data_IF_269619636892
#
_entry.id   IF_269619636892
#
_cell.length_a   1.000
_cell.length_b   1.000
_cell.length_c   1.000
_cell.angle_alpha   90.00
_cell.angle_beta   90.00
_cell.angle_gamma   90.00
#
_symmetry.space_group_name_H-M   'P 1'
#
loop_
_entity.id
_entity.type
_entity.pdbx_description
1 polymer ?
#
# COMPACT_ATOMS: atom_id res chain seq x y z
N UNK A 1 14.16 12.11 30.91
CA UNK A 1 14.18 12.27 29.47
C UNK A 1 12.07 11.78 29.40
N UNK A 2 12.22 11.58 27.99
CA UNK A 2 10.93 11.58 27.46
C UNK A 2 10.70 9.59 28.03
N UNK A 3 9.36 9.49 28.15
CA UNK A 3 9.27 7.91 28.77
C UNK A 3 8.05 7.46 27.60
N UNK A 4 7.62 6.11 27.88
CA UNK A 4 6.47 5.47 27.53
C UNK A 4 5.92 4.18 28.53
N UNK A 5 4.81 4.45 27.84
CA UNK A 5 3.85 3.27 29.31
C UNK A 5 3.23 2.62 27.59
N UNK A 6 2.94 1.13 28.16
CA UNK A 6 1.95 0.61 27.13
C UNK A 6 0.31 0.19 28.04
N UNK A 7 -0.27 0.26 26.66
CA UNK A 7 -2.28 1.04 27.04
C UNK A 7 -2.49 -0.46 26.64
N UNK A 8 -3.07 -1.34 27.69
CA UNK A 8 -3.59 -2.00 27.48
C UNK A 8 -2.69 -3.57 26.76
N UNK A 9 -3.49 -4.81 26.56
CA UNK A 9 -2.43 -5.64 25.69
C UNK A 9 -1.86 -5.58 24.77
N UNK A 10 -1.85 -4.91 24.00
CA UNK A 10 -1.05 -4.56 22.64
C UNK A 10 -0.41 -3.97 22.48
N UNK A 11 1.09 -4.29 22.78
CA UNK A 11 2.38 -3.84 22.62
C UNK A 11 2.95 -2.43 21.64
N UNK A 12 1.76 -2.52 20.74
CA UNK A 12 1.90 -1.58 19.51
C UNK A 12 1.08 -0.46 20.42
N UNK A 13 0.41 -0.51 21.42
CA UNK A 13 -0.28 1.14 21.72
C UNK A 13 0.58 1.56 23.17
N UNK A 14 1.37 2.57 22.78
CA UNK A 14 2.05 3.31 23.73
C UNK A 14 1.46 4.88 23.86
N UNK A 15 1.29 5.22 25.02
CA UNK A 15 1.23 6.44 25.53
C UNK A 15 2.89 7.19 25.93
N UNK A 16 3.00 8.28 25.47
CA UNK A 16 4.03 8.99 25.60
C UNK A 16 4.42 9.87 26.90
N UNK A 17 5.09 10.34 27.52
CA UNK A 17 5.11 11.47 28.72
C UNK A 17 5.86 12.04 28.28
N UNK A 18 6.35 13.79 28.40
CA UNK A 18 7.44 14.36 28.80
C UNK A 18 8.38 14.51 30.14
N UNK A 19 9.20 14.96 29.94
CA UNK A 19 10.55 14.83 31.33
C UNK A 19 9.47 15.17 32.24
N UNK A 20 8.68 15.79 32.46
CA UNK A 20 7.80 16.66 33.64
C UNK A 20 6.81 15.22 33.94
N UNK A 21 6.80 14.31 32.85
CA UNK A 21 5.32 13.23 33.56
C UNK A 21 3.98 13.29 32.94
N UNK A 22 4.12 14.84 31.97
CA UNK A 22 2.90 14.82 31.77
C UNK A 22 2.68 14.49 30.19
N UNK A 23 1.16 13.79 30.13
CA UNK A 23 1.12 12.76 29.20
C UNK A 23 0.83 13.46 27.42
N UNK A 24 2.41 13.60 26.39
CA UNK A 24 2.16 14.35 25.41
C UNK A 24 1.37 13.38 24.12
N UNK A 25 0.68 12.30 24.10
CA UNK A 25 0.74 12.02 23.13
C UNK A 25 0.38 9.84 23.26
N UNK A 26 -0.44 9.76 21.88
CA UNK A 26 -0.68 8.40 22.02
C UNK A 26 -0.13 7.84 20.71
N UNK A 27 0.32 6.57 20.56
CA UNK A 27 0.55 5.64 19.05
C UNK A 27 0.14 4.58 19.38
N UNK A 28 -0.58 3.90 18.17
CA UNK A 28 -0.54 2.53 17.60
C UNK A 28 -0.49 2.33 16.59
N UNK A 29 0.53 1.66 16.53
CA UNK A 29 2.04 1.13 15.38
C UNK A 29 2.47 2.52 14.98
N UNK A 30 2.17 2.78 13.81
CA UNK A 30 2.68 3.83 12.91
C UNK A 30 1.28 5.02 13.06
N UNK A 31 0.22 5.11 14.04
CA UNK A 31 -0.62 6.31 13.96
C UNK A 31 -0.51 6.97 15.50
N UNK A 32 -0.06 8.32 14.69
CA UNK A 32 -0.33 9.21 16.50
C UNK A 32 -1.46 9.58 16.80
N UNK A 33 -1.88 9.98 17.54
CA UNK A 33 -3.01 10.54 18.61
C UNK A 33 -3.32 12.04 17.85
N UNK A 34 -2.31 12.57 17.09
CA UNK A 34 -2.80 13.80 16.34
C UNK A 34 -2.91 13.75 15.37
N UNK A 35 -3.43 12.64 14.50
CA UNK A 35 -4.01 12.39 12.95
C UNK A 35 -5.47 12.45 13.17
N UNK A 36 -5.97 13.73 12.31
CA UNK A 36 -7.45 13.61 12.38
C UNK A 36 -8.04 12.18 11.45
N UNK A 37 -9.04 11.87 11.82
CA UNK A 37 -9.67 10.97 10.85
C UNK A 37 -9.86 10.87 9.41
N UNK A 38 -9.60 12.69 9.08
CA UNK A 38 -9.62 12.84 7.38
C UNK A 38 -8.29 12.19 7.01
N UNK A 39 -6.88 12.44 7.87
CA UNK A 39 -5.62 11.80 7.40
C UNK A 39 -6.15 10.38 7.79
N UNK A 40 -6.29 9.46 8.34
CA UNK A 40 -6.81 7.77 8.34
C UNK A 40 -7.31 7.73 7.28
N UNK A 41 -8.45 8.28 6.70
CA UNK A 41 -9.04 8.14 6.11
C UNK A 41 -8.02 8.15 4.36
N UNK A 42 -7.51 9.26 4.59
CA UNK A 42 -6.69 9.58 2.89
C UNK A 42 -5.71 7.78 2.99
N UNK A 43 -5.66 7.70 4.16
CA UNK A 43 -4.06 7.01 4.01
C UNK A 43 -4.22 5.41 3.89
N UNK A 44 -5.78 4.87 4.21
CA UNK A 44 -6.57 4.02 3.79
C UNK A 44 -6.94 3.76 2.53
N UNK A 45 -7.36 4.84 1.61
CA UNK A 45 -8.12 4.65 0.55
C UNK A 45 -7.16 5.05 -0.30
N UNK A 46 -6.78 4.43 -1.07
CA UNK A 46 -5.82 4.37 -2.54
C UNK A 46 -6.20 5.73 -3.49
N UNK A 47 -7.78 5.54 -4.01
CA UNK A 47 -8.62 6.76 -4.54
C UNK A 47 -8.55 7.48 -3.76
N UNK A 48 -8.67 8.23 -2.22
CA UNK A 48 -8.36 9.41 -2.34
C UNK A 48 -7.21 10.13 -1.67
N UNK A 49 -6.44 9.21 -1.54
CA UNK A 49 -4.91 9.10 -1.74
C UNK A 49 -4.52 9.47 -2.45
N UNK A 50 -4.76 9.20 -3.83
CA UNK A 50 -4.43 9.65 -5.53
C UNK A 50 -5.39 11.37 -5.72
N UNK A 51 -6.24 11.05 -5.48
CA UNK A 51 -6.92 12.88 -5.20
C UNK A 51 -6.73 13.53 -4.57
N UNK A 52 -6.13 13.40 -3.15
CA UNK A 52 -5.58 14.33 -2.28
C UNK A 52 -3.80 14.85 -2.96
N UNK A 53 -2.93 13.56 -3.66
CA UNK A 53 -1.77 13.79 -4.55
C UNK A 53 -2.04 14.72 -5.75
N UNK A 54 -2.52 14.47 -6.06
CA UNK A 54 -3.43 15.46 -7.38
C UNK A 54 -3.51 16.68 -7.42
N UNK A 55 -4.82 17.13 -6.28
CA UNK A 55 -4.93 18.19 -6.08
C UNK A 55 -3.36 19.20 -5.22
N UNK A 56 -2.82 18.21 -4.85
CA UNK A 56 -1.21 18.97 -4.28
C UNK A 56 -0.30 19.12 -5.53
N UNK A 57 -0.33 18.54 -6.68
CA UNK A 57 0.23 18.56 -7.81
C UNK A 57 1.21 17.76 -7.67
N UNK A 58 1.31 16.37 -6.97
CA UNK A 58 2.03 15.09 -6.69
C UNK A 58 1.76 14.34 -7.84
N UNK A 59 2.92 13.93 -8.55
CA UNK A 59 2.19 12.78 -9.61
C UNK A 59 2.22 11.50 -9.15
N UNK A 60 1.00 10.59 -9.84
CA UNK A 60 0.70 9.26 -9.22
C UNK A 60 0.42 8.64 -10.80
N UNK A 61 0.38 7.34 -10.36
CA UNK A 61 -0.16 6.82 -11.89
C UNK A 61 -1.15 7.27 -12.42
N UNK A 62 -1.23 7.06 -13.81
CA UNK A 62 -2.78 7.17 -14.27
C UNK A 62 -3.60 6.00 -14.33
N UNK A 63 -4.92 6.25 -13.42
CA UNK A 63 -5.74 5.18 -13.14
C UNK A 63 -6.98 5.59 -12.98
N UNK A 64 -8.06 4.45 -12.66
CA UNK A 64 -9.38 4.77 -12.44
C UNK A 64 -10.00 3.73 -11.33
N UNK A 65 -10.56 4.47 -10.35
CA UNK A 65 -11.24 3.16 -9.72
C UNK A 65 -13.06 3.42 -9.88
N UNK A 66 -13.20 2.00 -9.73
CA UNK A 66 -14.80 1.42 -10.32
C UNK A 66 -15.35 0.49 -9.19
N UNK A 67 -16.66 0.28 -9.53
CA UNK A 67 -17.12 -0.11 -8.38
C UNK A 67 -16.95 -1.73 -8.95
N UNK A 68 -16.75 -2.65 -8.02
CA UNK A 68 -16.62 -4.62 -8.15
C UNK A 68 -17.31 -4.98 -9.53
N UNK A 69 -18.70 -4.26 -9.44
CA UNK A 69 -19.78 -5.09 -10.71
C UNK A 69 -19.36 -4.45 -12.18
N UNK A 70 -18.14 -3.66 -11.97
CA UNK A 70 -18.28 -2.75 -13.41
C UNK A 70 -16.65 -3.18 -14.11
N UNK A 71 -16.65 -4.62 -14.13
CA UNK A 71 -15.39 -5.51 -14.75
C UNK A 71 -15.32 -5.59 -16.24
N UNK A 72 -16.14 -4.76 -16.74
CA UNK A 72 -16.28 -4.75 -18.51
C UNK A 72 -15.62 -3.23 -18.74
N UNK A 73 -16.13 -2.20 -17.56
CA UNK A 73 -15.54 -1.12 -18.24
C UNK A 73 -14.17 -1.10 -17.96
N UNK A 74 -13.71 -1.67 -16.49
CA UNK A 74 -12.35 -2.11 -16.77
C UNK A 74 -11.90 -2.79 -17.48
N UNK A 75 -12.06 -3.53 -18.19
CA UNK A 75 -11.48 -3.90 -19.82
C UNK A 75 -11.44 -2.83 -20.94
N UNK A 76 -12.33 -1.68 -20.96
CA UNK A 76 -11.82 -0.35 -22.05
C UNK A 76 -11.56 0.67 -21.58
N UNK A 77 -10.46 0.32 -20.35
CA UNK A 77 -9.73 0.82 -20.08
C UNK A 77 -8.18 0.59 -20.60
N UNK A 78 -8.19 -0.66 -20.52
CA UNK A 78 -6.66 -0.83 -21.49
C UNK A 78 -6.79 -0.34 -22.67
N UNK A 79 -7.17 0.23 -23.39
CA UNK A 79 -7.35 0.98 -24.76
C UNK A 79 -7.05 2.85 -24.04
N UNK A 80 -7.29 2.57 -23.11
CA UNK A 80 -6.64 4.22 -22.64
C UNK A 80 -5.69 3.96 -21.61
N UNK A 81 -5.43 3.52 -20.80
CA UNK A 81 -3.93 3.16 -19.91
C UNK A 81 -2.71 2.24 -20.78
N UNK A 82 -1.73 2.96 -20.39
CA UNK A 82 -0.62 2.26 -21.25
C UNK A 82 -0.53 1.24 -19.70
N UNK A 83 -0.08 -0.10 -20.83
CA UNK A 83 -0.05 -1.25 -20.17
C UNK A 83 1.92 -1.76 -19.96
N UNK A 84 2.01 -2.62 -18.95
CA UNK A 84 1.36 -2.67 -18.26
C UNK A 84 0.74 -2.33 -17.15
N UNK A 85 -0.26 -2.66 -16.70
CA UNK A 85 -1.58 -2.71 -15.70
C UNK A 85 -1.39 -3.31 -14.03
N UNK A 86 -1.75 -1.87 -13.16
CA UNK A 86 -1.56 -2.82 -11.74
C UNK A 86 -3.70 -3.08 -11.49
N UNK A 87 -4.00 -4.05 -11.37
CA UNK A 87 -5.28 -4.14 -10.34
C UNK A 87 -5.25 -4.49 -8.91
N UNK A 88 -6.01 -3.77 -7.97
CA UNK A 88 -6.05 -3.74 -6.66
C UNK A 88 -7.06 -3.14 -6.30
N UNK A 89 -7.74 -3.35 -4.90
CA UNK A 89 -8.65 -3.27 -4.12
C UNK A 89 -8.33 -1.84 -3.79
N UNK A 90 -9.04 -0.79 -3.55
CA UNK A 90 -8.73 0.98 -2.71
C UNK A 90 -8.77 0.97 -1.63
N UNK A 91 -9.25 -0.26 -0.66
CA UNK A 91 -9.69 -0.21 0.57
C UNK A 91 -8.76 -1.17 1.55
N UNK A 92 -7.76 -1.83 0.75
CA UNK A 92 -7.11 -3.18 1.01
C UNK A 92 -5.95 -2.95 1.64
N UNK A 93 -4.81 -3.41 2.36
CA UNK A 93 -3.43 -3.53 2.83
C UNK A 93 -2.57 -4.85 2.61
N UNK A 94 -1.76 -4.50 3.03
CA UNK A 94 -0.44 -6.04 2.77
C UNK A 94 -0.63 -6.48 1.77
N UNK A 95 -0.64 -6.10 0.81
CA UNK A 95 -0.99 -6.66 -1.09
C UNK A 95 -1.91 -7.11 -1.19
N UNK A 96 -3.02 -7.68 -0.40
CA UNK A 96 -3.99 -8.47 -0.63
C UNK A 96 -4.82 -7.90 -1.94
N UNK A 97 -4.99 -8.51 -2.90
CA UNK A 97 -5.93 -8.64 -3.96
C UNK A 97 -5.43 -7.26 -4.61
N UNK A 98 -3.64 -7.71 -4.94
CA UNK A 98 -2.86 -6.67 -5.89
C UNK A 98 -2.43 -7.22 -7.38
N UNK A 99 -2.50 -7.06 -8.49
CA UNK A 99 -2.14 -8.13 -9.25
C UNK A 99 -1.24 -7.17 -9.89
N UNK A 100 -0.41 -7.22 -10.53
CA UNK A 100 0.89 -6.68 -11.57
C UNK A 100 1.50 -7.06 -12.92
N UNK A 101 1.77 -6.66 -14.17
CA UNK A 101 2.06 -7.24 -14.87
C UNK A 101 1.03 -7.33 -15.60
N UNK A 102 0.03 -6.54 -15.76
CA UNK A 102 -1.33 -7.28 -16.90
C UNK A 102 -1.45 -6.28 -17.97
N UNK A 103 -0.98 -7.32 -19.18
CA UNK A 103 -0.96 -6.75 -20.40
C UNK A 103 -2.08 -7.36 -21.46
N UNK A 104 -3.18 -8.28 -21.03
CA UNK A 104 -4.13 -8.56 -21.30
C UNK A 104 -5.71 -8.75 -21.07
N UNK A 105 -6.33 -8.10 -21.50
CA UNK A 105 -8.07 -8.28 -21.12
C UNK A 105 -8.37 -9.81 -20.95
N UNK A 106 -7.51 -10.88 -20.84
CA UNK A 106 -8.22 -11.76 -20.21
C UNK A 106 -7.30 -12.02 -18.60
N UNK A 107 -6.06 -11.88 -18.85
CA UNK A 107 -5.46 -11.23 -16.75
C UNK A 107 -6.30 -10.16 -16.81
N UNK A 108 -6.38 -8.95 -16.85
CA UNK A 108 -7.28 -8.31 -16.38
C UNK A 108 -8.64 -8.55 -15.59
N UNK A 109 -9.65 -9.91 -16.35
CA UNK A 109 -10.58 -10.33 -15.77
C UNK A 109 -10.20 -11.25 -14.71
N UNK A 110 -8.97 -11.75 -14.56
CA UNK A 110 -8.70 -12.77 -13.11
C UNK A 110 -8.26 -12.20 -12.18
N UNK A 111 -7.54 -10.72 -12.69
CA UNK A 111 -6.70 -9.94 -11.52
C UNK A 111 -8.22 -8.97 -11.23
N UNK A 112 -9.20 -8.47 -11.80
CA UNK A 112 -10.19 -7.80 -11.50
C UNK A 112 -10.91 -8.62 -10.47
N UNK A 113 -11.39 -10.21 -10.47
CA UNK A 113 -11.79 -11.32 -9.87
C UNK A 113 -11.49 -11.33 -7.95
N UNK A 114 -10.01 -11.44 -8.50
CA UNK A 114 -9.11 -11.41 -7.07
C UNK A 114 -9.21 -9.95 -6.43
N UNK A 115 -9.30 -8.75 -7.06
CA UNK A 115 -9.27 -7.83 -6.52
C UNK A 115 -10.23 -7.50 -5.83
N UNK A 116 -11.47 -7.80 -6.57
CA UNK A 116 -12.91 -7.57 -5.84
C UNK A 116 -13.26 -8.52 -4.93
N UNK A 117 -12.60 -9.65 -4.33
CA UNK A 117 -12.97 -10.51 -3.33
C UNK A 117 -12.49 -9.76 -1.92
N UNK A 118 -11.36 -8.94 -2.26
CA UNK A 118 -10.09 -8.07 -1.14
C UNK A 118 -11.52 -6.59 -0.82
N UNK A 119 -12.32 -6.30 -1.76
CA UNK A 119 -12.96 -5.00 -1.79
C UNK A 119 -13.59 -5.01 -0.78
N UNK A 120 -13.36 -4.08 0.73
CA UNK A 120 -14.42 -3.75 1.71
C UNK A 120 -15.58 -3.04 1.30
N UNK A 121 -16.32 -2.93 2.28
CA UNK A 121 -17.73 -1.85 2.05
C UNK A 121 -17.16 -0.21 1.60
N UNK A 122 -17.96 -0.36 0.76
CA UNK A 122 -17.53 1.39 0.44
C UNK A 122 -16.30 1.09 -0.45
N UNK A 123 -15.73 0.43 -0.93
CA UNK A 123 -14.54 0.28 -1.76
C UNK A 123 -14.65 0.12 -3.00
N UNK A 124 -13.86 0.35 -3.77
CA UNK A 124 -13.84 0.12 -5.25
C UNK A 124 -12.51 -0.79 -5.59
N UNK A 125 -12.33 -1.54 -6.94
CA UNK A 125 -11.12 -2.02 -7.68
C UNK A 125 -10.52 -0.90 -8.63
N UNK A 126 -9.43 -0.26 -7.85
CA UNK A 126 -8.54 0.75 -8.82
C UNK A 126 -7.79 -0.04 -10.10
N UNK A 127 -7.50 0.32 -11.42
CA UNK A 127 -6.85 0.19 -12.71
C UNK A 127 -6.06 1.03 -12.91
N UNK A 128 -4.67 0.96 -13.00
CA UNK A 128 -3.90 2.25 -12.92
C UNK A 128 -2.39 1.66 -13.72
N UNK A 129 -1.60 2.21 -14.55
CA UNK A 129 -0.68 1.89 -15.10
C UNK A 129 0.40 1.57 -13.84
N UNK A 130 1.11 0.59 -14.27
CA UNK A 130 2.09 0.17 -13.72
C UNK A 130 3.49 1.15 -13.39
N UNK A 131 3.69 1.45 -12.61
CA UNK A 131 5.04 2.72 -12.24
C UNK A 131 6.36 1.49 -12.40
N UNK A 132 7.44 1.92 -13.41
CA UNK A 132 8.99 1.15 -13.69
C UNK A 132 9.61 1.60 -12.37
N UNK A 133 10.55 0.97 -11.88
CA UNK A 133 11.38 1.86 -10.93
C UNK A 133 11.81 0.97 -9.55
N UNK A 134 12.17 1.49 -8.72
CA UNK A 134 12.29 1.21 -7.17
C UNK A 134 11.49 1.71 -6.33
N UNK A 135 11.13 0.58 -5.22
CA UNK A 135 10.19 1.07 -3.89
C UNK A 135 11.04 1.86 -3.12
N UNK A 136 10.99 2.93 -2.86
CA UNK A 136 11.26 3.95 -2.06
C UNK A 136 10.44 4.20 -1.14
N UNK A 137 10.80 4.08 0.01
CA UNK A 137 10.45 4.31 1.63
C UNK A 137 10.43 5.63 2.21
N UNK A 138 10.05 6.62 2.79
CA UNK A 138 10.88 7.59 3.32
C UNK A 138 9.71 7.41 4.59
N UNK A 139 11.06 7.94 5.13
CA UNK A 139 9.97 8.59 6.89
C UNK A 139 10.59 9.94 6.95
N UNK A 140 9.23 10.51 7.28
CA UNK A 140 9.11 11.92 7.23
C UNK A 140 8.41 12.61 8.81
N UNK A 141 9.17 13.24 9.50
CA UNK A 141 8.97 13.89 10.70
C UNK A 141 8.65 15.06 10.50
N UNK A 142 7.06 16.11 10.94
CA UNK A 142 7.03 17.19 10.70
C UNK A 142 7.87 18.16 9.86
N UNK A 143 7.14 17.95 8.39
CA UNK A 143 7.74 18.01 7.06
C UNK A 143 9.24 17.62 7.14
N UNK A 144 10.31 17.19 7.93
CA UNK A 144 11.55 17.03 7.50
C UNK A 144 11.41 15.58 7.83
N UNK A 145 12.30 15.25 6.00
CA UNK A 145 13.01 13.77 5.75
C UNK A 145 14.22 13.44 6.82
N UNK A 146 13.86 12.61 7.24
CA UNK A 146 14.20 11.69 8.49
C UNK A 146 15.33 10.39 8.16
N UNK A 147 14.44 9.57 7.66
CA UNK A 147 15.27 8.55 6.98
C UNK A 147 14.75 7.86 5.72
N UNK A 148 14.95 7.23 4.84
CA UNK A 148 15.25 6.69 3.52
C UNK A 148 15.91 4.75 3.82
N UNK A 149 14.14 3.91 3.17
CA UNK A 149 14.66 2.73 2.52
C UNK A 149 14.42 2.25 1.32
N UNK A 150 15.38 1.70 0.74
CA UNK A 150 14.78 0.78 -0.70
C UNK A 150 14.34 -0.58 -0.64
N UNK A 151 13.36 -0.81 -0.97
CA UNK A 151 12.62 -2.16 -0.79
C UNK A 151 13.01 -2.74 -2.46
N UNK A 152 13.79 -3.74 -2.16
CA UNK A 152 14.09 -4.80 -2.93
C UNK A 152 12.89 -5.73 -2.90
N UNK A 153 12.56 -6.15 -4.25
CA UNK A 153 11.75 -7.61 -4.28
C UNK A 153 12.42 -8.96 -3.68
N UNK A 154 11.74 -9.54 -2.61
CA UNK A 154 12.45 -11.12 -2.39
C UNK A 154 13.13 -11.60 -3.86
N UNK A 155 14.39 -12.08 -4.11
CA UNK A 155 14.48 -13.16 -4.84
C UNK A 155 15.77 -14.06 -4.72
N UNK A 156 15.96 -14.91 -5.31
CA UNK A 156 16.79 -15.93 -5.27
C UNK A 156 17.65 -16.07 -6.64
N UNK A 157 19.22 -16.18 -6.53
CA UNK A 157 20.18 -16.88 -7.71
C UNK A 157 20.03 -18.07 -7.59
N UNK A 158 20.20 -18.49 -9.03
CA UNK A 158 19.68 -19.59 -9.21
C UNK A 158 21.29 -20.64 -9.07
N UNK A 159 21.84 -21.61 -8.68
CA UNK A 159 22.75 -22.13 -8.47
C UNK A 159 23.53 -22.95 -9.77
N UNK A 160 22.02 -23.44 -10.58
CA UNK A 160 22.25 -24.36 -11.75
C UNK A 160 21.56 -25.76 -11.34
N UNK A 161 21.67 -26.09 -9.96
CA UNK A 161 21.09 -27.40 -9.46
C UNK A 161 19.83 -27.47 -8.79
N UNK A 162 19.68 -26.56 -7.78
CA UNK A 162 18.45 -26.18 -7.13
C UNK A 162 17.18 -26.07 -8.28
N UNK A 163 15.91 -26.21 -7.44
CA UNK A 163 14.53 -25.53 -7.93
C UNK A 163 14.19 -24.65 -6.96
N UNK A 164 13.88 -23.47 -7.26
CA UNK A 164 13.15 -22.37 -7.01
C UNK A 164 13.08 -22.36 -5.56
N UNK A 165 12.18 -23.43 -4.94
CA UNK A 165 11.52 -24.01 -3.90
C UNK A 165 12.64 -23.72 -2.96
N UNK A 166 13.78 -24.80 -3.39
CA UNK A 166 14.64 -25.14 -2.65
C UNK A 166 15.82 -23.83 -2.59
N UNK A 167 15.63 -23.23 -2.94
CA UNK A 167 16.22 -21.90 -2.99
C UNK A 167 15.96 -20.74 -1.98
N UNK A 168 14.54 -20.90 -1.92
CA UNK A 168 13.85 -20.08 -0.98
C UNK A 168 13.52 -20.31 -0.11
N UNK A 169 13.75 -21.97 0.38
CA UNK A 169 14.37 -22.74 1.79
C UNK A 169 15.74 -22.47 2.19
N UNK A 170 16.57 -22.26 1.03
CA UNK A 170 17.63 -22.50 1.54
C UNK A 170 17.79 -20.34 2.60
N UNK A 171 17.38 -19.16 1.39
CA UNK A 171 17.29 -17.83 2.03
C UNK A 171 16.51 -17.87 3.58
N UNK A 172 16.01 -18.85 4.06
CA UNK A 172 14.88 -18.13 5.09
C UNK A 172 15.95 -18.98 7.02
N UNK A 173 16.78 -19.92 6.35
CA UNK A 173 17.75 -19.91 7.27
C UNK A 173 18.03 -18.84 7.62
#
# INVERSE_FOLDING_TARGET
GWSSKQIGKDPRRLRYFNETGEPVGKVYGVKISRHGRDIDLICRNKEITKQALANAGVPTPRGYALAPDFEQLGRCLMNTLRAPLVIKPTNSAVSKGVSVGIDTAHELTEAWDHAAQFVADGGSVLVEEQSIGFDLRTFVVDGKFVAGATRIQPFVIGDGESTVDQLIQKERQ
#
